data_IF_590844141403
#
_entry.id   IF_590844141403
#
_cell.length_a   1.000
_cell.length_b   1.000
_cell.length_c   1.000
_cell.angle_alpha   90.00
_cell.angle_beta   90.00
_cell.angle_gamma   90.00
#
_symmetry.space_group_name_H-M   'P 1'
#
loop_
_entity.id
_entity.type
_entity.pdbx_description
1 polymer ?
#
# COMPACT_ATOMS: atom_id res chain seq x y z
N UNK A 1 5.81 18.31 -1.52
CA UNK A 1 4.43 18.55 -2.21
C UNK A 1 3.79 19.81 -2.14
N UNK A 2 2.79 20.34 -3.34
CA UNK A 2 2.78 21.37 -3.16
C UNK A 2 1.06 21.61 -2.95
N UNK A 3 0.63 22.78 -2.10
CA UNK A 3 -1.14 22.65 -1.92
C UNK A 3 -1.57 23.41 -2.73
N UNK A 4 -0.84 24.44 -3.40
CA UNK A 4 -1.42 25.24 -4.60
C UNK A 4 -1.47 24.83 -5.71
N UNK A 5 -2.24 24.29 -6.36
CA UNK A 5 -3.06 22.97 -7.31
C UNK A 5 -4.34 23.98 -8.05
N UNK A 6 -4.35 24.41 -9.33
CA UNK A 6 -5.76 24.45 -9.76
C UNK A 6 -6.42 23.05 -10.83
N UNK A 7 -8.00 22.76 -10.42
CA UNK A 7 -8.36 21.66 -10.85
C UNK A 7 -9.41 22.11 -11.67
N UNK A 8 -9.73 21.06 -12.74
CA UNK A 8 -11.15 21.06 -13.91
C UNK A 8 -12.76 20.59 -12.49
N UNK A 9 -13.13 21.24 -13.21
CA UNK A 9 -14.70 20.99 -12.60
C UNK A 9 -15.22 19.44 -12.57
N UNK A 10 -14.52 18.93 -13.70
CA UNK A 10 -14.75 17.35 -13.89
C UNK A 10 -13.89 16.36 -12.51
N UNK A 11 -13.06 17.34 -12.36
CA UNK A 11 -11.83 16.24 -11.71
C UNK A 11 -12.38 16.21 -10.24
N UNK A 12 -13.02 17.62 -9.68
CA UNK A 12 -13.51 17.74 -8.93
C UNK A 12 -14.98 16.82 -8.23
N UNK A 13 -15.35 16.73 -8.97
CA UNK A 13 -16.55 15.70 -9.21
C UNK A 13 -16.42 14.36 -9.34
N UNK A 14 -15.30 13.68 -9.78
CA UNK A 14 -15.05 12.83 -9.63
C UNK A 14 -13.74 12.53 -9.00
N UNK A 15 -12.83 12.65 -8.39
CA UNK A 15 -12.42 12.76 -7.56
C UNK A 15 -12.62 12.57 -6.07
N UNK A 16 -12.60 10.53 -5.84
CA UNK A 16 -12.90 10.79 -4.14
C UNK A 16 -11.96 11.31 -3.59
N UNK A 17 -12.70 11.46 -2.33
CA UNK A 17 -11.80 12.71 -1.22
C UNK A 17 -11.81 11.27 0.25
N UNK A 18 -11.05 10.33 0.14
CA UNK A 18 -10.52 9.19 1.18
C UNK A 18 -10.07 9.92 2.76
N UNK A 19 -8.81 10.54 2.46
CA UNK A 19 -8.18 11.33 3.87
C UNK A 19 -8.46 12.79 3.71
N UNK A 20 -8.58 12.98 4.85
CA UNK A 20 -8.81 14.42 5.09
C UNK A 20 -6.60 15.01 5.66
N UNK A 21 -6.63 16.63 5.33
CA UNK A 21 -5.52 17.12 5.75
C UNK A 21 -4.43 17.06 4.88
N UNK A 22 -3.21 16.70 4.98
CA UNK A 22 -1.92 16.66 4.11
C UNK A 22 -1.66 15.65 3.41
N UNK A 23 -2.88 14.60 3.63
CA UNK A 23 -2.54 13.42 2.94
C UNK A 23 -3.44 13.41 1.22
N UNK A 24 -4.37 14.39 1.53
CA UNK A 24 -5.59 14.53 0.56
C UNK A 24 -4.00 15.27 -1.11
N UNK A 25 -2.88 16.09 -1.22
CA UNK A 25 -2.44 16.22 -2.31
C UNK A 25 -1.82 15.13 -2.63
N UNK A 26 -1.22 13.83 -1.66
CA UNK A 26 -1.20 13.02 -1.97
C UNK A 26 -1.97 12.19 -2.80
N UNK A 27 -2.99 11.85 -2.93
CA UNK A 27 -4.20 11.34 -3.13
C UNK A 27 -4.96 11.72 -4.25
N UNK A 28 -5.03 12.73 -4.40
CA UNK A 28 -5.18 13.89 -5.66
C UNK A 28 -3.76 13.25 -7.00
N UNK A 29 -2.64 13.67 -6.05
CA UNK A 29 -1.76 13.07 -7.27
C UNK A 29 -2.13 11.80 -7.94
N UNK A 30 -2.33 10.76 -6.93
CA UNK A 30 -1.90 9.38 -7.33
C UNK A 30 -3.61 8.98 -8.25
N UNK A 31 -4.70 10.04 -7.81
CA UNK A 31 -5.76 9.50 -8.88
C UNK A 31 -5.75 9.78 -10.36
N UNK A 32 -4.94 11.57 -10.06
CA UNK A 32 -4.66 11.71 -11.29
C UNK A 32 -3.98 10.83 -12.47
N UNK A 33 -2.92 10.43 -11.92
CA UNK A 33 -1.72 9.40 -12.49
C UNK A 33 -2.32 8.17 -12.70
N UNK A 34 -3.12 7.58 -11.89
CA UNK A 34 -3.83 6.18 -11.59
C UNK A 34 -4.83 6.03 -13.26
N UNK A 35 -5.67 7.49 -13.14
CA UNK A 35 -6.77 7.98 -14.17
C UNK A 35 -5.79 8.70 -15.70
N UNK A 36 -4.74 8.62 -15.52
CA UNK A 36 -3.97 8.56 -16.72
C UNK A 36 -4.61 10.19 -17.37
N UNK A 37 -5.18 11.03 -16.31
CA UNK A 37 -5.52 12.46 -16.79
C UNK A 37 -4.53 13.52 -16.89
N UNK A 38 -4.42 14.42 -17.99
CA UNK A 38 -3.61 15.17 -18.39
C UNK A 38 -3.36 16.27 -17.28
N UNK A 39 -1.84 16.14 -16.62
CA UNK A 39 -1.30 17.97 -16.11
C UNK A 39 -0.42 18.44 -16.50
N UNK A 40 0.29 19.15 -15.71
CA UNK A 40 0.82 19.99 -15.76
C UNK A 40 1.52 20.77 -14.97
N UNK A 41 3.18 20.88 -14.33
CA UNK A 41 3.42 20.96 -13.78
C UNK A 41 4.29 22.45 -14.18
N UNK A 42 3.90 23.86 -13.31
CA UNK A 42 4.45 24.90 -13.55
C UNK A 42 5.33 25.37 -12.58
N UNK A 43 6.72 25.62 -12.73
CA UNK A 43 7.70 26.10 -11.91
C UNK A 43 7.50 27.39 -10.83
N UNK A 44 7.22 27.60 -9.65
CA UNK A 44 7.05 28.79 -9.27
C UNK A 44 8.03 28.72 -8.32
N UNK A 45 8.81 30.03 -7.78
CA UNK A 45 10.14 30.02 -7.02
C UNK A 45 9.11 30.41 -5.43
N UNK A 46 9.97 29.11 -5.10
CA UNK A 46 9.49 29.37 -3.71
C UNK A 46 10.03 30.47 -2.66
N UNK A 47 9.28 31.36 -2.14
CA UNK A 47 9.52 31.79 -0.36
C UNK A 47 9.75 31.16 0.48
N UNK A 48 10.67 32.08 1.19
CA UNK A 48 10.96 31.52 2.50
C UNK A 48 9.66 32.20 3.09
N UNK A 49 9.62 31.64 4.42
CA UNK A 49 8.95 32.02 5.67
C UNK A 49 9.08 33.36 6.27
N UNK A 50 7.89 34.29 6.40
CA UNK A 50 8.41 35.13 7.17
C UNK A 50 9.43 34.94 8.26
N UNK A 51 10.86 35.74 8.74
CA UNK A 51 11.04 35.43 10.14
C UNK A 51 9.97 35.42 11.05
N UNK A 52 10.33 34.42 12.55
CA UNK A 52 9.20 34.62 13.72
C UNK A 52 8.22 34.18 13.64
N UNK A 53 7.58 32.72 12.31
CA UNK A 53 6.11 32.31 12.23
C UNK A 53 6.81 31.17 12.88
N UNK A 54 6.11 30.34 13.28
CA UNK A 54 6.11 29.17 14.00
C UNK A 54 5.38 28.19 12.76
N UNK A 55 6.15 26.80 12.90
CA UNK A 55 5.74 25.87 12.05
C UNK A 55 4.63 25.14 13.01
N UNK A 56 3.54 25.64 12.32
CA UNK A 56 1.66 24.81 12.40
C UNK A 56 2.26 22.99 12.32
N UNK A 57 3.18 22.87 11.52
CA UNK A 57 3.02 21.26 11.50
C UNK A 57 4.33 20.32 12.66
N UNK A 58 3.47 19.07 12.94
CA UNK A 58 4.57 18.12 13.79
C UNK A 58 5.37 17.21 12.85
N UNK A 59 6.50 17.04 12.83
CA UNK A 59 7.66 16.30 11.82
C UNK A 59 7.24 14.86 12.18
N UNK A 60 7.16 14.73 13.63
CA UNK A 60 6.93 13.34 13.83
C UNK A 60 5.80 12.57 13.58
N UNK A 61 4.38 13.09 14.04
CA UNK A 61 3.05 13.09 14.08
C UNK A 61 2.41 12.86 12.43
N UNK A 62 3.21 13.69 11.59
CA UNK A 62 2.50 14.08 10.43
C UNK A 62 3.82 12.86 9.68
N UNK A 63 4.72 12.66 9.62
CA UNK A 63 5.70 11.74 8.80
C UNK A 63 4.70 10.37 9.39
N UNK A 64 4.58 9.75 10.54
CA UNK A 64 3.76 8.60 10.73
C UNK A 64 2.31 8.49 9.47
N UNK A 65 1.93 9.68 9.95
CA UNK A 65 0.40 9.10 9.17
C UNK A 65 0.19 9.72 7.93
N UNK A 66 1.55 10.14 6.83
CA UNK A 66 1.91 9.74 5.47
C UNK A 66 2.70 8.72 5.00
N UNK A 67 3.53 8.42 6.61
CA UNK A 67 3.85 6.87 6.11
C UNK A 67 2.88 5.68 6.49
N UNK A 68 2.18 5.89 7.11
CA UNK A 68 0.42 4.99 6.92
C UNK A 68 -0.47 5.20 5.71
N UNK A 69 -0.91 6.43 5.20
CA UNK A 69 -1.31 6.78 3.62
C UNK A 69 -0.77 5.69 2.84
N UNK A 70 0.60 6.08 2.63
CA UNK A 70 1.42 5.45 1.70
C UNK A 70 0.94 3.97 1.63
N UNK A 71 1.15 3.59 3.10
CA UNK A 71 0.61 1.91 2.88
C UNK A 71 -0.70 1.75 2.39
N UNK A 72 -1.80 2.58 3.04
CA UNK A 72 -3.03 2.16 2.78
C UNK A 72 -3.41 2.51 1.12
N UNK A 73 -2.74 3.79 0.50
CA UNK A 73 -2.67 3.57 -0.71
C UNK A 73 -2.14 2.67 -1.55
N UNK A 74 -1.11 1.97 -1.13
CA UNK A 74 -0.24 0.55 -2.09
C UNK A 74 -1.37 -0.37 -1.72
N UNK A 75 -1.65 -0.54 -0.50
CA UNK A 75 -3.04 -1.31 -0.43
C UNK A 75 -4.25 -1.93 -1.45
N UNK A 76 -4.72 -0.23 -1.72
CA UNK A 76 -5.98 -0.05 -2.51
C UNK A 76 -5.70 -0.32 -3.96
N UNK A 77 -4.22 0.47 -4.62
CA UNK A 77 -3.76 0.83 -5.78
C UNK A 77 -3.11 -0.83 -6.43
N UNK A 78 -2.69 -1.11 -5.55
CA UNK A 78 -1.94 -2.47 -6.01
C UNK A 78 -1.92 -3.18 -4.73
N UNK A 79 -3.42 -4.10 -4.86
CA UNK A 79 -3.15 -5.01 -4.03
C UNK A 79 -2.35 -6.24 -3.82
N UNK A 80 -2.41 -6.75 -5.17
CA UNK A 80 -1.53 -8.21 -5.60
C UNK A 80 -0.12 -7.97 -4.60
N UNK A 81 0.62 -6.86 -5.82
CA UNK A 81 1.52 -6.41 -5.62
C UNK A 81 2.09 -6.33 -3.68
N UNK A 82 1.66 -5.80 -3.28
CA UNK A 82 1.18 -5.37 -1.68
C UNK A 82 1.17 -6.75 -0.68
N UNK A 83 0.27 -7.23 -1.06
CA UNK A 83 0.11 -8.99 0.01
C UNK A 83 0.95 -10.11 -0.53
N UNK A 84 1.13 -10.03 -2.21
CA UNK A 84 1.82 -10.70 -2.32
C UNK A 84 3.35 -10.91 -1.86
N UNK A 85 4.16 -9.50 -1.91
CA UNK A 85 5.27 -9.59 -1.45
C UNK A 85 5.33 -9.79 0.34
N UNK A 86 4.49 -9.40 0.86
CA UNK A 86 3.91 -9.96 2.45
C UNK A 86 4.00 -11.47 2.84
N UNK A 87 3.53 -12.37 1.63
CA UNK A 87 3.10 -13.27 1.67
C UNK A 87 3.96 -14.26 1.18
N UNK A 88 4.92 -13.90 0.52
CA UNK A 88 6.18 -14.29 0.34
C UNK A 88 7.14 -14.69 0.96
N UNK A 89 7.54 -13.52 1.88
CA UNK A 89 8.20 -13.01 2.79
C UNK A 89 7.80 -13.96 3.99
N UNK A 90 6.58 -14.15 4.16
CA UNK A 90 6.04 -14.98 5.07
C UNK A 90 6.59 -16.63 4.78
N UNK A 91 6.30 -17.14 3.27
CA UNK A 91 6.56 -18.46 2.98
C UNK A 91 8.59 -18.85 2.78
N UNK A 92 8.71 -17.23 2.17
CA UNK A 92 10.42 -17.67 2.54
C UNK A 92 10.86 -18.13 3.86
N UNK A 93 10.50 -17.07 5.17
CA UNK A 93 10.58 -17.22 6.64
C UNK A 93 10.48 -18.61 7.11
N UNK A 94 9.13 -19.09 6.46
CA UNK A 94 8.79 -20.55 7.50
C UNK A 94 9.51 -21.45 6.63
N UNK A 95 9.73 -21.42 5.20
CA UNK A 95 10.52 -22.01 5.07
C UNK A 95 12.06 -22.55 5.43
N UNK A 96 12.54 -21.21 5.93
CA UNK A 96 13.87 -20.90 6.60
C UNK A 96 13.76 -21.88 8.08
N UNK A 97 12.63 -21.41 8.56
CA UNK A 97 12.61 -22.82 10.02
C UNK A 97 12.18 -24.06 9.76
N UNK A 98 11.70 -24.41 8.88
CA UNK A 98 11.18 -25.67 8.09
C UNK A 98 12.89 -26.55 8.28
N UNK A 99 13.46 -26.06 7.18
CA UNK A 99 14.77 -26.44 6.86
C UNK A 99 15.33 -27.65 7.84
N UNK A 100 15.81 -27.26 9.07
CA UNK A 100 16.54 -27.63 10.18
C UNK A 100 15.79 -28.76 10.73
N UNK A 101 14.32 -28.99 10.87
CA UNK A 101 13.24 -29.98 11.01
C UNK A 101 13.58 -30.91 9.97
N UNK A 102 13.37 -30.41 8.76
CA UNK A 102 13.45 -31.49 8.13
C UNK A 102 14.87 -32.28 7.50
N UNK A 103 16.36 -32.05 7.83
CA UNK A 103 16.94 -32.45 7.87
C UNK A 103 17.12 -33.34 9.20
N UNK A 104 16.87 -32.48 10.46
CA UNK A 104 16.56 -34.17 11.91
C UNK A 104 15.96 -34.80 11.20
N UNK A 105 14.66 -34.85 10.49
CA UNK A 105 13.52 -35.72 10.61
C UNK A 105 14.22 -36.61 9.21
N UNK A 106 14.97 -35.91 8.79
CA UNK A 106 15.62 -37.02 7.23
C UNK A 106 16.90 -38.08 8.08
N UNK A 107 17.86 -37.43 9.06
CA UNK A 107 18.43 -38.24 9.66
C UNK A 107 17.88 -39.26 10.81
N UNK A 108 17.22 -39.10 11.77
CA UNK A 108 16.80 -39.83 12.77
C UNK A 108 15.28 -39.97 12.77
N UNK A 109 14.28 -40.14 11.45
CA UNK A 109 12.73 -40.31 11.38
C UNK A 109 12.14 -39.74 12.88
N UNK A 110 12.86 -39.17 13.36
CA UNK A 110 11.61 -38.48 14.62
C UNK A 110 12.05 -36.87 14.32
N UNK A 111 10.94 -36.25 14.94
CA UNK A 111 10.58 -34.68 15.52
C UNK A 111 11.01 -34.35 16.12
N UNK A 112 12.05 -33.65 17.11
CA UNK A 112 11.86 -33.75 18.33
C UNK A 112 11.81 -32.01 18.39
N UNK A 113 11.60 -31.21 16.97
CA UNK A 113 11.31 -29.77 17.27
C UNK A 113 10.03 -29.46 17.26
N UNK A 114 8.82 -29.72 18.04
CA UNK A 114 7.78 -29.33 17.82
C UNK A 114 7.21 -28.15 17.43
N UNK A 115 7.58 -27.32 18.67
CA UNK A 115 7.23 -25.60 18.39
C UNK A 115 7.61 -25.12 17.15
N UNK A 116 8.87 -25.17 16.83
CA UNK A 116 9.57 -24.89 15.56
C UNK A 116 8.76 -25.31 14.27
N UNK A 117 8.07 -26.08 14.22
CA UNK A 117 7.12 -26.91 13.10
C UNK A 117 5.69 -26.37 13.24
N UNK A 118 5.41 -25.98 14.70
CA UNK A 118 3.86 -25.63 14.22
C UNK A 118 3.87 -23.89 14.16
N UNK A 119 4.93 -23.32 14.17
CA UNK A 119 5.35 -22.22 14.04
C UNK A 119 5.63 -22.24 12.31
N UNK A 120 6.57 -22.78 11.86
CA UNK A 120 6.52 -23.01 10.58
C UNK A 120 5.31 -23.14 10.01
N UNK A 121 4.46 -24.44 10.05
CA UNK A 121 3.25 -24.48 9.57
C UNK A 121 2.17 -23.39 9.20
N UNK A 122 1.97 -22.71 10.77
CA UNK A 122 1.25 -21.67 11.12
C UNK A 122 1.73 -20.08 10.01
N UNK A 123 3.14 -19.64 9.92
CA UNK A 123 3.32 -18.74 8.96
C UNK A 123 3.02 -19.21 7.51
N UNK A 124 3.50 -20.35 7.06
CA UNK A 124 3.39 -20.58 6.02
C UNK A 124 1.37 -20.61 5.40
N UNK A 125 0.37 -21.04 6.67
CA UNK A 125 -0.75 -20.76 6.31
C UNK A 125 -1.28 -19.66 6.33
N UNK A 126 -0.60 -18.41 7.18
CA UNK A 126 -0.83 -17.31 6.78
C UNK A 126 0.06 -16.61 5.71
N UNK A 127 0.91 -16.80 4.81
CA UNK A 127 1.67 -16.40 3.78
C UNK A 127 0.93 -17.14 2.91
N UNK A 128 0.02 -18.58 2.86
CA UNK A 128 -0.71 -18.48 1.64
C UNK A 128 -1.91 -17.71 1.46
N UNK A 129 -2.56 -17.45 3.03
CA UNK A 129 -4.24 -16.77 2.91
C UNK A 129 -3.66 -15.13 2.62
N UNK A 130 -2.69 -14.70 2.87
CA UNK A 130 -1.95 -13.29 2.44
C UNK A 130 -2.42 -13.10 0.97
N UNK A 131 -1.59 -14.50 0.44
CA UNK A 131 -1.58 -14.46 -1.07
C UNK A 131 -2.83 -14.52 -1.82
N UNK A 132 -3.98 -15.67 -1.03
CA UNK A 132 -5.45 -15.17 -1.20
C UNK A 132 -6.12 -14.17 -1.26
N UNK A 133 -6.06 -13.76 -0.04
CA UNK A 133 -6.47 -12.12 0.17
C UNK A 133 -6.11 -11.12 -1.15
N UNK A 134 -4.84 -10.83 -1.33
CA UNK A 134 -4.18 -9.99 -2.61
C UNK A 134 -5.15 -10.28 -4.00
N UNK A 135 -5.22 -11.94 -4.22
CA UNK A 135 -5.82 -12.28 -5.61
C UNK A 135 -7.02 -11.80 -5.48
N UNK A 136 -7.63 -12.07 -4.12
CA UNK A 136 -9.88 -11.36 -4.26
C UNK A 136 -9.18 -9.73 -4.44
N UNK A 137 -9.12 -9.65 -3.92
CA UNK A 137 -9.09 -7.88 -3.63
C UNK A 137 -8.40 -7.50 -5.10
N UNK A 138 -7.08 -7.75 -5.76
CA UNK A 138 -7.19 -7.31 -6.93
C UNK A 138 -7.85 -7.71 -8.24
N UNK A 139 -9.06 -8.60 -8.01
CA UNK A 139 -10.05 -9.46 -9.05
C UNK A 139 -11.50 -7.92 -8.85
N UNK A 140 -11.72 -7.78 -7.16
CA UNK A 140 -12.50 -6.27 -6.41
C UNK A 140 -11.91 -5.43 -7.51
N UNK A 141 -10.43 -4.89 -7.47
CA UNK A 141 -10.42 -3.81 -7.80
C UNK A 141 -10.52 -3.68 -9.56
N UNK A 142 -10.19 -4.67 -9.96
CA UNK A 142 -10.26 -4.57 -11.26
C UNK A 142 -12.04 -4.55 -12.32
N UNK A 143 -13.00 -5.19 -11.34
CA UNK A 143 -14.04 -5.02 -11.40
C UNK A 143 -15.02 -3.22 -10.83
N UNK A 144 -14.03 -2.77 -10.19
CA UNK A 144 -14.77 -1.18 -10.08
C UNK A 144 -13.78 -0.68 -10.71
N UNK A 145 -12.55 -0.58 -11.40
CA UNK A 145 -11.77 0.32 -12.60
C UNK A 145 -12.88 0.30 -13.39
N UNK A 146 -13.33 -1.19 -14.16
CA UNK A 146 -14.05 -1.09 -15.66
C UNK A 146 -15.40 -0.72 -15.05
N UNK A 147 -16.14 -0.66 -13.80
CA UNK A 147 -17.27 0.19 -13.74
C UNK A 147 -17.23 1.67 -13.96
N UNK A 148 -16.19 1.92 -13.25
CA UNK A 148 -15.12 3.55 -13.12
C UNK A 148 -15.46 4.24 -15.07
N UNK A 149 -14.54 3.25 -15.56
CA UNK A 149 -14.66 3.33 -16.92
C UNK A 149 -15.85 3.71 -17.60
N UNK A 150 -16.61 2.75 -17.86
CA UNK A 150 -18.52 2.65 -17.99
C UNK A 150 -18.83 4.08 -17.82
N UNK A 151 -19.12 4.34 -16.28
CA UNK A 151 -19.56 5.69 -15.86
C UNK A 151 -18.86 7.00 -16.47
N UNK A 152 -17.83 7.34 -16.54
CA UNK A 152 -16.79 8.37 -17.38
C UNK A 152 -17.15 8.44 -18.64
N UNK A 153 -17.56 7.19 -19.21
CA UNK A 153 -17.83 7.40 -21.20
C UNK A 153 -19.15 8.48 -21.08
N UNK A 154 -20.51 7.91 -20.00
CA UNK A 154 -21.44 8.68 -20.49
C UNK A 154 -21.26 10.34 -19.92
#
# INVERSE_FOLDING_TARGET
MTGYRAFSRRFVKNCPILFSGFELETEMTLFALDRRLPFREIPIPYRDRPQGSVSKLNTYRDGFRVLRTIFLLLSNYRPLFFFGILGITALLISAAFFVPVLLEFLNTGAVPRYPTLFCAVSLATVGVLLIGCGLILNTVKHYFDCLAEINLKR
#
